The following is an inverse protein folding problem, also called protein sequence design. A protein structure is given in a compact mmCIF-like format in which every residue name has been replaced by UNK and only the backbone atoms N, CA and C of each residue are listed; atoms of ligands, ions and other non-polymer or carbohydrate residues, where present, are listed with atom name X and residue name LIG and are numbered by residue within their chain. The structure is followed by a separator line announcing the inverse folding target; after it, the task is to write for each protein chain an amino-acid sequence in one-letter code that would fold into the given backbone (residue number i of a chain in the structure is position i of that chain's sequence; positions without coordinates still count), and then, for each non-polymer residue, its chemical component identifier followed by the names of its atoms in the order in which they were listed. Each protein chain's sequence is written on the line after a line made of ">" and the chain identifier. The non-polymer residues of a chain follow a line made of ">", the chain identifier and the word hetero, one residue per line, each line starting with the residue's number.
data_IF_800160345382
#
_entry.id   IF_800160345382
#
_cell.length_a   1.000
_cell.length_b   1.000
_cell.length_c   1.000
_cell.angle_alpha   90.00
_cell.angle_beta   90.00
_cell.angle_gamma   90.00
#
_symmetry.space_group_name_H-M   'P 1'
#
loop_
_entity.id
_entity.type
_entity.pdbx_description
1 polymer ?
#
# COMPACT_ATOMS: atom_id res chain seq x y z
N UNK A 1 -8.00 15.14 8.31
CA UNK A 1 -7.54 13.45 8.73
C UNK A 1 -6.67 13.08 9.25
N UNK A 2 -6.82 12.45 10.23
CA UNK A 2 -5.55 12.08 10.93
C UNK A 2 -4.79 10.86 10.00
N UNK A 3 -3.87 10.23 9.88
CA UNK A 3 -2.91 9.84 9.56
C UNK A 3 -3.67 7.55 9.80
N UNK A 4 -4.22 8.00 10.94
CA UNK A 4 -4.79 6.96 11.38
C UNK A 4 -6.18 6.05 10.57
N UNK A 5 -7.01 7.23 10.77
CA UNK A 5 -8.25 6.97 9.93
C UNK A 5 -8.02 7.02 8.35
N UNK A 6 -7.11 7.47 7.54
CA UNK A 6 -6.52 7.40 6.78
C UNK A 6 -5.95 5.78 6.34
N UNK A 7 -5.26 5.36 6.92
CA UNK A 7 -4.48 4.05 6.73
C UNK A 7 -5.87 2.79 7.30
N UNK A 8 -7.19 3.27 7.63
CA UNK A 8 -7.65 2.56 8.37
C UNK A 8 -8.92 2.36 6.93
N UNK A 9 -8.92 3.29 5.80
CA UNK A 9 -10.07 3.64 5.06
C UNK A 9 -9.54 2.44 4.02
N UNK A 10 -11.24 2.23 3.94
CA UNK A 10 -11.16 1.36 2.55
C UNK A 10 -10.57 1.23 0.99
N UNK A 11 -9.76 0.89 0.41
CA UNK A 11 -9.12 0.79 -0.86
C UNK A 11 -10.33 1.63 -1.90
N UNK A 12 -11.26 1.30 -2.14
CA UNK A 12 -12.31 1.21 -2.76
C UNK A 12 -12.68 3.21 -1.95
N UNK A 13 -12.55 3.44 -1.45
CA UNK A 13 -12.64 4.73 -0.78
C UNK A 13 -11.33 5.97 -0.88
N UNK A 14 -10.58 5.14 -1.32
CA UNK A 14 -9.65 5.99 -1.68
C UNK A 14 -9.15 7.21 -3.04
N UNK A 15 -9.88 6.98 -3.76
CA UNK A 15 -9.82 7.30 -5.15
C UNK A 15 -9.38 6.99 -6.27
N UNK A 16 -8.74 5.33 -5.92
CA UNK A 16 -7.71 4.87 -6.68
C UNK A 16 -8.31 4.01 -7.86
N UNK A 17 -7.78 3.58 -8.85
CA UNK A 17 -8.32 3.57 -10.02
C UNK A 17 -8.92 1.98 -9.82
N UNK A 18 -10.13 1.50 -10.87
CA UNK A 18 -10.69 0.27 -10.70
C UNK A 18 -9.74 -0.99 -10.66
N UNK A 19 -8.98 -0.69 -11.61
CA UNK A 19 -7.46 -1.58 -11.66
C UNK A 19 -6.98 -2.22 -10.78
N UNK A 20 -6.32 -1.31 -9.91
CA UNK A 20 -5.86 -0.58 -8.38
C UNK A 20 -6.55 -1.52 -7.34
N UNK A 21 -7.95 -1.36 -7.43
CA UNK A 21 -8.89 -2.09 -6.70
C UNK A 21 -8.84 -3.11 -6.45
N UNK A 22 -9.11 -3.65 -7.89
CA UNK A 22 -9.24 -5.25 -8.24
C UNK A 22 -8.05 -6.13 -8.19
N UNK A 23 -6.85 -5.16 -7.93
CA UNK A 23 -5.48 -5.94 -7.86
C UNK A 23 -5.48 -6.13 -5.93
N UNK A 24 -5.75 -5.50 -5.89
CA UNK A 24 -6.15 -5.31 -4.01
C UNK A 24 -6.71 -6.62 -3.30
N UNK A 25 -7.89 -6.03 -4.16
CA UNK A 25 -8.77 -7.58 -3.66
C UNK A 25 -8.37 -8.57 -4.60
N UNK A 26 -7.66 -8.89 -5.45
CA UNK A 26 -6.98 -10.28 -5.76
C UNK A 26 -6.01 -10.92 -4.91
N UNK A 27 -5.09 -9.70 -4.09
CA UNK A 27 -4.26 -10.15 -2.74
C UNK A 27 -4.86 -9.88 -1.28
N UNK A 28 -6.12 -9.93 -1.46
CA UNK A 28 -6.89 -9.58 -0.30
C UNK A 28 -6.33 -8.23 1.04
N UNK A 29 -6.36 -7.25 0.33
CA UNK A 29 -5.91 -6.30 0.70
C UNK A 29 -7.28 -5.43 0.76
N UNK A 30 -7.67 -4.75 1.57
CA UNK A 30 -9.35 -3.79 2.02
C UNK A 30 -9.35 -2.63 2.54
N UNK A 31 -7.86 -2.34 3.43
CA UNK A 31 -7.63 -1.27 3.56
C UNK A 31 -5.88 -1.01 3.20
N UNK A 32 -6.08 0.29 3.67
CA UNK A 32 -4.50 0.98 2.94
C UNK A 32 -3.51 0.62 4.18
N UNK A 33 -3.82 0.27 5.54
CA UNK A 33 -3.30 -0.31 6.51
C UNK A 33 -2.61 -1.89 5.71
N UNK A 34 -3.36 -2.64 5.08
CA UNK A 34 -3.29 -3.69 5.21
C UNK A 34 -1.90 -3.71 3.85
N UNK A 35 -1.39 -2.62 3.21
CA UNK A 35 -0.45 -2.48 2.23
C UNK A 35 0.78 -1.89 2.74
N UNK A 36 0.14 -1.21 3.72
CA UNK A 36 1.66 -0.14 4.53
C UNK A 36 2.30 -1.02 5.41
N UNK A 37 1.39 -2.40 5.96
CA UNK A 37 1.70 -3.02 6.58
C UNK A 37 2.98 -3.77 6.54
N UNK A 38 2.96 -4.06 5.10
CA UNK A 38 3.88 -5.29 4.58
C UNK A 38 4.78 -4.75 3.79
N UNK A 39 6.03 -5.59 4.29
CA UNK A 39 7.56 -5.29 3.73
C UNK A 39 7.46 -5.10 1.87
N UNK A 40 8.56 -4.03 1.25
CA UNK A 40 8.55 -3.70 0.03
C UNK A 40 8.92 -5.03 -0.34
N UNK A 41 9.18 -6.41 0.03
CA UNK A 41 10.29 -7.46 -0.62
C UNK A 41 9.07 -8.42 -0.56
N UNK A 42 7.73 -8.58 0.91
CA UNK A 42 6.67 -9.48 0.55
C UNK A 42 5.66 -8.85 -0.69
N UNK A 43 5.60 -7.49 -0.46
CA UNK A 43 4.84 -6.95 -1.94
C UNK A 43 5.00 -7.49 -3.03
N UNK A 44 6.12 -7.17 -3.19
CA UNK A 44 6.71 -7.36 -4.84
C UNK A 44 6.50 -9.05 -5.02
N UNK A 45 6.75 -10.33 -4.41
CA UNK A 45 6.37 -11.42 -4.88
C UNK A 45 4.87 -11.27 -4.19
N UNK A 46 3.83 -10.81 -4.16
CA UNK A 46 2.79 -11.21 -4.40
C UNK A 46 2.65 -11.00 -5.74
N UNK A 47 1.09 -12.11 -5.55
CA UNK A 47 0.64 -12.77 -7.40
C UNK A 47 -0.58 -11.52 -7.40
N UNK A 48 -0.14 -10.93 -8.49
CA UNK A 48 -1.14 -9.88 -9.05
C UNK A 48 0.18 -8.29 -9.02
N UNK A 49 1.00 -8.15 -8.16
CA UNK A 49 2.29 -6.64 -8.22
C UNK A 49 2.41 -6.58 -9.77
N UNK A 50 2.68 -5.34 -9.64
CA UNK A 50 3.20 -4.90 -10.65
C UNK A 50 3.89 -3.39 -10.42
N UNK A 51 4.45 -3.04 -11.35
CA UNK A 51 5.56 -1.36 -11.01
C UNK A 51 4.48 -0.78 -11.26
N UNK A 52 3.72 -0.86 -12.46
CA UNK A 52 2.46 -0.09 -12.24
C UNK A 52 1.54 0.11 -11.50
N UNK A 53 0.65 -0.66 -10.76
CA UNK A 53 0.37 -0.84 -9.15
C UNK A 53 0.96 -0.18 -8.40
N UNK A 54 2.41 -0.23 -7.98
CA UNK A 54 3.33 0.26 -7.41
C UNK A 54 3.16 1.97 -7.55
N UNK A 55 3.54 2.56 -8.60
CA UNK A 55 3.46 3.58 -9.39
C UNK A 55 2.14 4.41 -8.76
N UNK A 56 0.99 3.57 -9.32
CA UNK A 56 -0.16 4.35 -8.66
C UNK A 56 -0.23 4.71 -7.15
N UNK A 57 0.30 3.89 -6.19
CA UNK A 57 0.12 3.67 -4.69
C UNK A 57 1.08 4.55 -4.29
N UNK A 58 2.51 4.39 -4.81
CA UNK A 58 3.60 5.78 -4.32
C UNK A 58 3.03 7.16 -4.71
N UNK A 59 2.27 7.33 -6.05
CA UNK A 59 1.78 8.79 -6.16
C UNK A 59 0.45 9.14 -5.49
N UNK A 60 0.05 8.02 -4.86
CA UNK A 60 -1.51 8.65 -3.75
C UNK A 60 -0.74 8.77 -2.91
N UNK A 61 0.47 7.85 -2.41
CA UNK A 61 0.71 8.05 -0.91
C UNK A 61 2.19 9.91 -0.85
N UNK A 62 2.38 10.25 -1.89
CA UNK A 62 3.81 10.92 -2.44
C UNK A 62 2.39 12.63 -2.29
N UNK A 63 1.44 12.40 -2.97
CA UNK A 63 0.36 13.48 -2.70
C UNK A 63 -0.28 13.79 -1.32
N UNK A 64 -0.41 12.55 -0.19
CA UNK A 64 -0.38 13.00 1.10
C UNK A 64 0.60 13.34 1.98
N UNK A 65 1.88 13.16 1.37
CA UNK A 65 3.10 13.28 2.57
C UNK A 65 3.68 11.90 3.60
N UNK A 66 2.79 10.84 2.78
CA UNK A 66 3.21 9.76 3.25
C UNK A 66 4.18 8.46 2.58
N UNK A 67 4.78 8.94 1.54
CA UNK A 67 5.63 7.98 0.77
C UNK A 67 6.42 7.27 1.54
N UNK A 68 6.93 7.77 3.01
CA UNK A 68 7.82 7.03 4.07
C UNK A 68 7.60 6.13 4.59
N UNK A 69 6.21 5.48 4.40
CA UNK A 69 5.11 4.74 4.98
C UNK A 69 5.38 3.22 4.02
N UNK A 70 5.80 3.60 2.82
CA UNK A 70 6.70 2.16 1.85
C UNK A 70 7.81 2.35 2.45
N UNK A 71 8.89 3.31 2.78
CA UNK A 71 10.23 2.89 3.16
C UNK A 71 10.22 2.20 4.69
N UNK A 72 9.74 1.71 5.10
CA UNK A 72 9.36 0.99 6.68
C UNK A 72 11.07 0.48 6.83
N UNK A 73 11.93 1.05 7.79
CA UNK A 73 13.36 0.38 7.92
C UNK A 73 13.21 -1.06 8.01
N UNK A 74 13.80 -2.01 7.65
CA UNK A 74 13.72 -3.45 7.54
C UNK A 74 14.21 -3.30 8.56
N UNK A 75 13.38 -3.64 10.00
CA UNK A 75 13.88 -4.04 11.32
C UNK A 75 14.53 -5.45 11.14
N UNK A 76 16.24 -5.39 10.84
CA UNK A 76 17.01 -5.93 10.66
C UNK A 76 16.99 -6.57 12.41
N UNK A 77 16.80 -7.33 12.70
CA UNK A 77 17.06 -8.38 13.89
C UNK A 77 18.33 -8.80 13.43
N UNK A 78 19.42 -8.20 13.79
CA UNK A 78 20.27 -8.92 14.43
C UNK A 78 20.25 -9.47 15.59
N UNK A 79 19.75 -10.61 15.40
CA UNK A 79 19.83 -11.64 16.77
C UNK A 79 21.06 -12.21 16.71
#
# INVERSE_FOLDING_TARGET
>A
MEIHELLQTPINKLGFSPGFCSVCAAMNFTKLIDITAISPDELINKKGFSYGWLGELSGYLDKKGLLHLLQKPQEKNYG
#
